data_IF_702108847442
#
_entry.id   IF_702108847442
#
_cell.length_a   1.000
_cell.length_b   1.000
_cell.length_c   1.000
_cell.angle_alpha   90.00
_cell.angle_beta   90.00
_cell.angle_gamma   90.00
#
_symmetry.space_group_name_H-M   'P 1'
#
loop_
_entity.id
_entity.type
_entity.pdbx_description
1 polymer ?
#
# COMPACT_ATOMS: atom_id res chain seq x y z
N UNK A 1 -10.55 55.54 -39.18
CA UNK A 1 -10.72 53.53 -39.54
C UNK A 1 -9.82 53.49 -37.84
N UNK A 2 -10.14 52.40 -37.69
CA UNK A 2 -9.55 51.53 -36.89
C UNK A 2 -8.40 51.38 -36.04
N UNK A 3 -9.14 51.20 -34.69
CA UNK A 3 -8.53 50.75 -33.16
C UNK A 3 -7.79 49.54 -33.52
N UNK A 4 -6.77 49.27 -32.87
CA UNK A 4 -6.11 48.26 -33.02
C UNK A 4 -5.62 47.74 -31.20
N UNK A 5 -6.49 47.11 -30.42
CA UNK A 5 -5.99 47.06 -29.24
C UNK A 5 -5.16 45.82 -28.61
N UNK A 6 -4.75 46.35 -27.32
CA UNK A 6 -3.61 45.87 -26.97
C UNK A 6 -3.54 44.49 -25.98
N UNK A 7 -3.26 43.35 -26.12
CA UNK A 7 -3.44 42.15 -25.97
C UNK A 7 -3.29 41.89 -24.28
N UNK A 8 -4.33 41.66 -23.37
CA UNK A 8 -4.00 41.11 -21.90
C UNK A 8 -3.54 39.87 -22.01
N UNK A 9 -2.65 39.85 -21.40
CA UNK A 9 -1.66 38.17 -20.99
C UNK A 9 -2.48 37.59 -20.09
N UNK A 10 -3.74 37.25 -20.30
CA UNK A 10 -4.24 36.12 -19.15
C UNK A 10 -3.00 35.49 -18.26
N UNK A 11 -2.38 34.94 -17.34
CA UNK A 11 -2.16 34.04 -16.96
C UNK A 11 -2.61 32.92 -16.65
N UNK A 12 -2.41 31.36 -17.20
CA UNK A 12 -3.43 30.47 -17.12
C UNK A 12 -2.95 29.51 -15.56
N UNK A 13 -4.23 29.25 -15.23
CA UNK A 13 -4.24 28.52 -14.23
C UNK A 13 -3.93 27.05 -14.67
N UNK A 14 -3.14 26.06 -13.28
CA UNK A 14 -3.04 25.08 -13.70
C UNK A 14 -4.19 24.28 -13.91
N UNK A 15 -5.05 23.43 -14.69
CA UNK A 15 -6.34 22.57 -14.57
C UNK A 15 -6.17 21.30 -12.85
N UNK A 16 -6.96 21.63 -12.13
CA UNK A 16 -7.90 21.52 -10.73
C UNK A 16 -8.51 20.24 -11.75
N UNK A 17 -8.22 18.93 -11.62
CA UNK A 17 -8.42 17.60 -11.90
C UNK A 17 -9.53 16.92 -10.23
N UNK A 18 -10.58 17.82 -10.05
CA UNK A 18 -11.71 17.20 -9.41
C UNK A 18 -12.48 16.75 -9.79
N UNK A 19 -12.36 14.99 -9.17
CA UNK A 19 -13.55 14.21 -9.83
C UNK A 19 -14.83 14.07 -8.58
N UNK A 20 -15.99 14.56 -8.72
CA UNK A 20 -16.63 14.31 -7.95
C UNK A 20 -17.09 13.15 -6.86
N UNK A 21 -17.15 13.18 -5.58
CA UNK A 21 -17.55 11.81 -5.15
C UNK A 21 -19.12 11.41 -4.83
N UNK A 22 -19.29 10.25 -5.21
CA UNK A 22 -20.39 9.59 -5.56
C UNK A 22 -20.83 9.17 -3.59
N UNK A 23 -22.44 9.20 -3.08
CA UNK A 23 -22.66 9.20 -1.91
C UNK A 23 -22.70 7.66 -1.66
N UNK A 24 -22.50 8.33 -0.01
CA UNK A 24 -22.03 7.05 0.78
C UNK A 24 -23.31 6.16 1.26
N UNK A 25 -23.72 5.01 1.28
CA UNK A 25 -23.77 4.26 2.02
C UNK A 25 -23.28 4.50 3.87
N UNK A 26 -24.83 4.46 4.79
CA UNK A 26 -24.84 4.61 5.71
C UNK A 26 -24.07 3.37 6.87
N UNK A 27 -23.15 3.78 8.33
CA UNK A 27 -22.35 2.78 8.65
C UNK A 27 -23.18 2.02 9.81
N UNK A 28 -22.98 0.58 9.82
CA UNK A 28 -23.30 -0.24 10.64
C UNK A 28 -22.75 -0.32 12.07
N UNK A 29 -22.82 0.23 13.09
CA UNK A 29 -21.46 -0.65 14.07
C UNK A 29 -21.54 -1.77 14.14
N UNK A 30 -20.08 -2.19 14.41
CA UNK A 30 -19.70 -3.19 16.09
C UNK A 30 -18.33 -3.94 15.65
N UNK A 31 -17.49 -3.37 16.36
CA UNK A 31 -16.06 -3.95 17.23
C UNK A 31 -16.09 -5.44 17.08
N UNK A 32 -15.57 -6.05 16.84
CA UNK A 32 -14.87 -7.44 17.41
C UNK A 32 -13.38 -7.69 17.77
N UNK A 33 -13.18 -8.11 18.90
CA UNK A 33 -12.25 -8.70 19.35
C UNK A 33 -11.53 -10.07 18.01
N UNK A 34 -10.17 -9.71 18.04
CA UNK A 34 -9.48 -11.02 17.80
C UNK A 34 -9.05 -11.79 18.58
N UNK A 35 -10.24 -12.86 18.72
CA UNK A 35 -9.65 -13.93 19.64
C UNK A 35 -10.49 -15.43 19.17
N UNK A 36 -9.83 -16.39 19.08
CA UNK A 36 -10.01 -17.90 18.66
C UNK A 36 -11.02 -18.35 17.27
N UNK A 37 -9.86 -18.29 16.02
CA UNK A 37 -10.28 -19.78 15.24
C UNK A 37 -9.90 -21.23 16.20
N UNK A 38 -11.07 -21.87 16.38
CA UNK A 38 -11.70 -22.99 16.61
C UNK A 38 -12.26 -23.60 15.63
N UNK A 39 -11.69 -24.69 15.00
CA UNK A 39 -12.19 -25.48 13.37
C UNK A 39 -13.56 -25.80 14.44
N UNK A 40 -14.57 -26.18 13.84
CA UNK A 40 -15.64 -26.89 14.38
C UNK A 40 -16.44 -27.71 13.01
N UNK A 41 -16.15 -29.07 12.75
CA UNK A 41 -16.58 -30.09 11.89
C UNK A 41 -18.30 -30.20 11.89
N UNK A 42 -18.87 -29.74 10.64
CA UNK A 42 -20.32 -29.79 10.41
C UNK A 42 -20.75 -30.01 9.10
N UNK A 43 -22.11 -29.67 9.20
CA UNK A 43 -22.86 -30.67 7.90
C UNK A 43 -23.23 -29.52 6.82
N UNK A 44 -23.83 -30.07 5.64
CA UNK A 44 -24.41 -29.48 4.23
C UNK A 44 -24.99 -28.62 4.11
N UNK A 45 -25.17 -27.56 5.43
CA UNK A 45 -25.80 -26.48 5.39
C UNK A 45 -25.04 -25.25 5.03
N UNK A 46 -23.65 -25.90 5.18
CA UNK A 46 -21.82 -24.99 5.55
C UNK A 46 -21.26 -24.75 4.07
N UNK A 47 -21.78 -24.80 2.78
CA UNK A 47 -20.83 -24.89 2.05
C UNK A 47 -21.50 -23.39 1.45
N UNK A 48 -22.98 -23.30 1.56
CA UNK A 48 -23.44 -22.28 1.21
C UNK A 48 -22.95 -20.55 1.46
N UNK A 49 -22.73 -20.84 3.27
CA UNK A 49 -22.08 -19.82 4.19
C UNK A 49 -20.86 -19.35 3.88
N UNK A 50 -20.08 -20.81 3.89
CA UNK A 50 -19.02 -20.63 3.76
C UNK A 50 -18.15 -20.36 1.77
N UNK A 51 -19.33 -20.18 1.13
CA UNK A 51 -18.87 -19.78 -0.31
C UNK A 51 -19.39 -18.13 -0.06
N UNK A 52 -20.46 -17.57 0.93
CA UNK A 52 -20.84 -16.72 0.90
C UNK A 52 -20.35 -15.57 1.99
N UNK A 53 -19.31 -16.25 3.17
CA UNK A 53 -18.06 -15.38 3.75
C UNK A 53 -16.80 -15.33 2.23
N UNK A 54 -16.54 -16.00 2.25
CA UNK A 54 -15.34 -15.91 0.83
C UNK A 54 -15.57 -14.78 -0.36
N UNK A 55 -16.96 -14.48 -0.68
CA UNK A 55 -17.76 -13.54 -1.77
C UNK A 55 -17.63 -12.31 -0.97
N UNK A 56 -17.84 -12.42 0.65
CA UNK A 56 -18.35 -11.36 1.10
C UNK A 56 -16.90 -10.48 1.48
N UNK A 57 -15.64 -11.46 1.64
CA UNK A 57 -13.96 -10.98 1.88
C UNK A 57 -13.63 -10.62 0.26
N UNK A 58 -13.48 -11.10 -0.93
CA UNK A 58 -13.17 -10.79 -2.02
C UNK A 58 -14.21 -9.42 -2.48
N UNK A 59 -15.46 -9.06 -1.87
CA UNK A 59 -15.93 -8.10 -1.99
C UNK A 59 -15.94 -6.53 -1.18
N UNK A 60 -14.90 -7.08 -0.30
CA UNK A 60 -14.63 -6.04 0.48
C UNK A 60 -13.41 -5.65 0.47
N UNK A 61 -13.85 -4.67 -0.06
CA UNK A 61 -12.17 -3.44 -0.87
C UNK A 61 -11.42 -3.13 0.56
N UNK A 62 -12.01 -2.73 1.99
CA UNK A 62 -11.26 -2.70 2.85
C UNK A 62 -10.09 -3.36 3.53
N UNK A 63 -10.63 -4.95 2.73
CA UNK A 63 -9.79 -6.00 2.94
C UNK A 63 -8.03 -5.96 1.66
N UNK A 64 -8.62 -5.65 1.09
CA UNK A 64 -7.66 -5.16 -0.58
C UNK A 64 -6.25 -4.12 -0.28
N UNK A 65 -6.28 -3.66 0.96
CA UNK A 65 -5.51 -2.79 1.56
C UNK A 65 -3.88 -3.66 1.99
N UNK A 66 -4.06 -4.56 1.68
CA UNK A 66 -2.53 -5.84 1.70
C UNK A 66 -3.42 -6.75 0.81
N UNK A 67 -2.97 -6.87 -0.56
CA UNK A 67 -3.43 -7.57 -1.70
C UNK A 67 -2.89 -8.53 -1.46
N UNK A 68 -1.61 -8.99 -1.03
CA UNK A 68 -0.78 -10.56 -1.00
C UNK A 68 -1.66 -11.26 -0.11
N UNK A 69 -1.96 -10.58 1.33
CA UNK A 69 -2.65 -11.45 2.58
C UNK A 69 -4.07 -11.38 2.11
N UNK A 70 -4.55 -10.88 1.29
CA UNK A 70 -6.43 -11.36 1.28
C UNK A 70 -6.21 -12.20 0.32
N UNK A 71 -5.44 -12.18 -1.13
CA UNK A 71 -5.00 -13.40 -1.85
C UNK A 71 -5.03 -14.62 -1.30
N UNK A 72 -4.10 -15.03 -0.73
CA UNK A 72 -3.45 -16.27 -0.05
C UNK A 72 -4.37 -16.27 1.14
N UNK A 73 -5.37 -15.69 1.72
CA UNK A 73 -6.38 -16.11 2.46
C UNK A 73 -7.45 -16.05 1.93
N UNK A 74 -7.79 -15.53 0.95
CA UNK A 74 -9.22 -16.57 -0.19
C UNK A 74 -8.64 -17.72 -0.47
N UNK A 75 -7.14 -18.05 -1.05
CA UNK A 75 -6.88 -18.94 -1.77
C UNK A 75 -7.11 -20.26 -0.69
N UNK A 76 -6.79 -20.16 0.76
CA UNK A 76 -6.83 -20.47 1.60
C UNK A 76 -7.80 -21.20 2.12
N UNK A 77 -8.92 -20.55 1.85
CA UNK A 77 -10.05 -20.93 2.06
C UNK A 77 -10.63 -21.60 0.67
N UNK A 78 -10.58 -21.56 -0.06
CA UNK A 78 -10.91 -22.51 -1.33
C UNK A 78 -10.54 -23.59 -1.06
N UNK A 79 -8.94 -24.08 -0.62
CA UNK A 79 -8.22 -24.92 -0.72
C UNK A 79 -8.82 -25.98 1.04
N UNK A 80 -9.41 -24.84 2.39
CA UNK A 80 -9.83 -25.76 2.96
C UNK A 80 -11.37 -26.04 2.60
N UNK A 81 -12.15 -25.03 1.80
CA UNK A 81 -13.67 -25.70 1.16
C UNK A 81 -13.58 -26.43 0.76
N UNK A 82 -12.44 -26.94 -0.42
CA UNK A 82 -12.46 -28.36 -1.14
C UNK A 82 -11.85 -29.89 -0.75
N UNK A 83 -11.03 -29.47 0.49
CA UNK A 83 -10.49 -30.65 1.78
C UNK A 83 -11.51 -30.80 2.39
N UNK A 84 -12.74 -29.89 2.85
CA UNK A 84 -13.67 -30.28 3.49
C UNK A 84 -15.05 -31.00 2.82
N UNK A 85 -14.62 -31.09 1.21
CA UNK A 85 -15.77 -31.78 0.42
C UNK A 85 -16.81 -30.48 0.48
N UNK A 86 -16.78 -29.89 0.60
CA UNK A 86 -17.60 -28.15 0.70
C UNK A 86 -17.83 -27.59 -1.44
N UNK A 87 -16.99 -27.78 -1.61
CA UNK A 87 -16.68 -27.01 -3.08
C UNK A 87 -15.47 -28.54 -4.13
N UNK A 88 -16.09 -28.66 -5.25
CA UNK A 88 -15.53 -29.30 -6.13
C UNK A 88 -14.40 -29.02 -7.08
N UNK A 89 -13.53 -29.56 -7.62
CA UNK A 89 -11.83 -29.33 -7.95
C UNK A 89 -11.97 -28.39 -9.47
N UNK A 90 -13.21 -28.14 -9.75
CA UNK A 90 -13.45 -27.12 -10.78
C UNK A 90 -13.97 -25.60 -9.73
N UNK A 91 -15.02 -25.74 -9.27
CA UNK A 91 -15.35 -24.78 -8.03
C UNK A 91 -14.14 -23.92 -7.81
N UNK A 92 -13.61 -24.78 -7.21
CA UNK A 92 -12.08 -24.13 -6.29
C UNK A 92 -11.26 -23.58 -7.14
N UNK A 93 -11.15 -24.35 -8.63
CA UNK A 93 -10.62 -23.44 -9.63
C UNK A 93 -10.87 -22.51 -10.12
N UNK A 94 -12.17 -21.84 -10.25
CA UNK A 94 -13.02 -20.60 -10.41
C UNK A 94 -12.84 -19.76 -9.15
N UNK A 95 -12.84 -19.99 -8.23
CA UNK A 95 -12.36 -19.19 -7.05
C UNK A 95 -11.10 -18.63 -6.87
N UNK A 96 -10.23 -19.65 -7.36
CA UNK A 96 -8.79 -19.14 -7.73
C UNK A 96 -8.48 -17.88 -8.56
N UNK A 97 -9.52 -18.26 -9.77
CA UNK A 97 -9.25 -17.60 -11.46
C UNK A 97 -9.79 -16.20 -10.66
N UNK A 98 -11.12 -16.30 -9.46
CA UNK A 98 -11.54 -15.09 -9.30
C UNK A 98 -10.70 -13.95 -8.17
N UNK A 99 -9.74 -14.93 -7.26
CA UNK A 99 -9.20 -14.30 -6.45
C UNK A 99 -7.54 -13.46 -7.06
N UNK A 100 -7.76 -13.83 -7.98
CA UNK A 100 -6.48 -13.61 -8.98
C UNK A 100 -6.36 -12.89 -10.08
N UNK A 101 -7.74 -12.77 -10.42
CA UNK A 101 -8.46 -11.52 -10.83
C UNK A 101 -8.33 -10.47 -10.55
N UNK A 102 -9.25 -10.59 -8.78
CA UNK A 102 -8.96 -9.23 -8.26
C UNK A 102 -7.77 -9.06 -7.62
N UNK A 103 -6.83 -9.63 -7.29
CA UNK A 103 -5.41 -9.71 -7.01
C UNK A 103 -4.45 -8.69 -8.16
N UNK A 104 -4.99 -8.42 -9.28
CA UNK A 104 -4.53 -7.72 -10.74
C UNK A 104 -5.31 -6.97 -10.76
N UNK A 105 -6.49 -6.96 -10.28
CA UNK A 105 -7.10 -5.61 -10.60
C UNK A 105 -6.98 -4.56 -9.00
N UNK A 106 -6.70 -4.94 -8.49
CA UNK A 106 -6.46 -3.98 -7.31
C UNK A 106 -5.14 -3.44 -7.46
N UNK A 107 -3.61 -4.58 -7.71
CA UNK A 107 -2.29 -4.05 -7.65
C UNK A 107 -1.99 -3.37 -9.60
N UNK A 108 -2.91 -3.22 -10.39
CA UNK A 108 -2.87 -2.07 -11.44
C UNK A 108 -3.99 -1.13 -11.74
N UNK A 109 -5.46 -1.28 -11.15
CA UNK A 109 -6.09 -0.42 -11.17
C UNK A 109 -6.64 0.56 -9.66
N UNK A 110 -5.85 -0.37 -8.72
CA UNK A 110 -6.24 -0.08 -7.42
C UNK A 110 -6.29 1.35 -6.44
N UNK A 111 -7.10 2.25 -5.80
CA UNK A 111 -6.74 3.37 -5.08
C UNK A 111 -5.50 2.96 -4.43
N UNK A 112 -3.94 3.58 -5.11
CA UNK A 112 -3.05 3.21 -4.51
C UNK A 112 -2.64 4.05 -3.10
N UNK A 113 -3.22 3.76 -2.64
CA UNK A 113 -3.25 4.20 -0.95
C UNK A 113 -1.54 3.76 -0.44
N UNK A 114 -0.73 4.89 -0.35
CA UNK A 114 0.89 4.46 -0.45
C UNK A 114 1.00 3.98 0.51
N UNK A 115 0.18 4.32 1.57
CA UNK A 115 0.56 3.09 3.20
C UNK A 115 0.04 2.07 2.63
N UNK A 116 1.21 1.63 3.46
CA UNK A 116 0.92 -0.30 3.11
C UNK A 116 0.45 -0.48 4.79
N UNK A 117 -0.35 -1.34 5.42
CA UNK A 117 -0.44 -1.49 6.88
C UNK A 117 0.06 -2.60 7.62
N UNK A 118 0.69 -2.95 6.73
CA UNK A 118 1.93 -3.69 6.96
C UNK A 118 3.37 -3.31 7.71
N UNK A 119 3.54 -2.05 7.27
CA UNK A 119 4.71 -1.15 7.08
C UNK A 119 4.49 -0.69 8.26
N UNK A 120 6.02 -0.11 8.87
CA UNK A 120 6.31 0.93 9.72
C UNK A 120 6.50 2.25 9.30
N UNK A 121 6.68 3.51 9.81
CA UNK A 121 7.18 4.70 9.01
C UNK A 121 7.48 5.57 9.76
N UNK A 122 9.04 6.21 10.14
CA UNK A 122 9.13 7.07 10.64
C UNK A 122 8.86 8.24 9.97
N UNK A 123 8.55 9.38 11.19
CA UNK A 123 7.93 10.37 10.84
C UNK A 123 9.16 11.74 11.04
N UNK A 124 9.40 12.70 10.05
CA UNK A 124 10.39 13.57 10.14
C UNK A 124 9.30 14.51 9.55
N UNK A 125 9.91 15.97 10.37
CA UNK A 125 9.82 17.06 10.41
C UNK A 125 10.34 18.11 9.22
N UNK A 126 10.27 18.89 8.57
CA UNK A 126 10.71 20.13 7.91
C UNK A 126 12.40 19.83 8.16
N UNK A 127 12.67 19.61 9.03
CA UNK A 127 14.22 19.70 9.61
C UNK A 127 15.23 18.32 9.52
N UNK A 128 14.02 17.38 8.77
CA UNK A 128 15.31 16.13 9.08
C UNK A 128 14.95 15.88 10.02
N UNK A 129 14.40 15.31 11.15
CA UNK A 129 14.70 15.19 12.46
C UNK A 129 13.27 14.47 12.63
N UNK A 130 13.65 13.08 13.78
CA UNK A 130 12.45 12.11 13.26
C UNK A 130 11.90 12.41 15.08
N UNK A 131 10.75 12.69 14.54
CA UNK A 131 9.33 13.00 15.56
C UNK A 131 8.10 12.26 15.98
N UNK A 132 8.42 10.89 15.53
CA UNK A 132 7.40 9.55 15.93
C UNK A 132 7.99 8.87 14.71
N UNK A 133 6.64 7.94 15.23
CA UNK A 133 6.32 6.44 13.98
C UNK A 133 4.91 6.46 13.56
N UNK A 134 4.62 6.22 12.54
CA UNK A 134 3.55 5.63 12.00
C UNK A 134 3.43 4.00 11.81
N UNK A 135 2.53 3.23 13.04
CA UNK A 135 2.85 1.94 13.21
C UNK A 135 1.19 1.56 12.64
N UNK A 136 1.14 0.59 11.76
CA UNK A 136 0.35 0.55 11.38
C UNK A 136 -1.21 1.34 11.74
N UNK A 137 -2.17 1.50 12.12
CA UNK A 137 -3.02 2.87 12.40
C UNK A 137 -3.01 3.71 13.73
N UNK A 138 -1.61 3.91 14.09
CA UNK A 138 -1.29 4.07 15.76
C UNK A 138 0.21 5.09 15.09
N UNK A 139 -0.32 6.81 15.09
CA UNK A 139 0.95 7.72 15.78
C UNK A 139 1.31 7.44 17.20
N UNK A 140 2.96 7.28 17.01
CA UNK A 140 3.80 7.12 18.37
C UNK A 140 4.88 8.16 18.33
N UNK A 141 4.68 9.62 19.37
CA UNK A 141 5.67 10.39 19.32
C UNK A 141 6.83 9.57 19.90
N UNK A 142 8.29 10.00 19.56
CA UNK A 142 9.34 9.53 19.77
C UNK A 142 10.53 10.71 19.20
N UNK A 143 11.75 10.73 20.18
CA UNK A 143 12.79 11.42 19.26
C UNK A 143 14.03 10.31 18.56
N UNK A 144 14.68 10.80 17.80
CA UNK A 144 15.22 9.21 17.05
C UNK A 144 16.00 8.42 17.45
N UNK A 145 16.14 8.53 18.91
CA UNK A 145 17.30 7.56 19.69
C UNK A 145 16.08 6.95 20.71
N UNK A 146 15.41 7.23 20.54
CA UNK A 146 14.42 6.23 21.12
C UNK A 146 13.01 5.08 20.54
N UNK A 147 12.91 3.90 20.90
CA UNK A 147 13.03 2.95 19.98
C UNK A 147 10.88 3.03 20.46
N UNK A 148 10.22 3.48 19.22
CA UNK A 148 8.92 3.59 19.75
C UNK A 148 8.09 2.40 20.60
N UNK A 149 7.70 2.99 21.85
CA UNK A 149 6.96 1.83 22.49
C UNK A 149 5.66 1.54 22.63
N UNK A 150 5.67 0.34 21.47
CA UNK A 150 4.61 -0.44 20.77
C UNK A 150 2.96 -0.64 21.68
N UNK A 151 3.61 -0.13 22.80
CA UNK A 151 1.80 -0.01 23.30
C UNK A 151 1.60 1.54 23.67
N UNK A 152 2.25 2.76 23.58
CA UNK A 152 2.11 3.93 23.28
C UNK A 152 1.26 3.99 21.98
N UNK A 153 0.39 5.33 22.09
CA UNK A 153 0.13 5.93 21.18
C UNK A 153 -0.41 7.26 21.05
N UNK A 154 0.09 8.15 20.40
CA UNK A 154 -0.50 9.91 20.42
C UNK A 154 -1.62 9.85 19.86
N UNK A 155 -1.51 9.39 18.79
CA UNK A 155 -2.96 9.55 17.53
C UNK A 155 -3.30 8.48 16.72
N UNK A 156 -4.86 8.36 16.45
CA UNK A 156 -5.32 6.95 15.63
C UNK A 156 -5.59 7.81 14.42
N UNK A 157 -5.49 6.31 13.51
CA UNK A 157 -5.68 6.90 11.68
C UNK A 157 -6.86 6.30 11.93
N UNK A 158 -8.06 7.02 11.92
CA UNK A 158 -9.96 7.01 10.85
C UNK A 158 -9.80 6.31 9.78
N UNK A 159 -10.99 5.89 9.42
CA UNK A 159 -11.23 5.36 8.20
C UNK A 159 -11.22 6.40 6.80
N UNK A 160 -11.19 7.97 7.72
CA UNK A 160 -10.62 8.92 6.37
C UNK A 160 -9.28 9.66 6.52
N UNK A 161 -8.25 9.02 7.21
CA UNK A 161 -7.21 9.17 7.36
C UNK A 161 -6.68 10.63 8.14
N UNK A 162 -7.79 10.69 9.22
CA UNK A 162 -7.50 11.83 9.99
C UNK A 162 -7.18 10.99 11.30
N UNK A 163 -5.51 12.00 11.59
CA UNK A 163 -5.24 11.10 13.05
C UNK A 163 -6.10 12.62 14.20
N UNK A 164 -6.20 10.91 14.60
CA UNK A 164 -7.18 11.51 16.09
C UNK A 164 -6.42 11.31 17.52
N UNK A 165 -6.31 12.35 18.17
CA UNK A 165 -5.61 11.56 19.69
C UNK A 165 -6.57 11.22 20.58
N UNK A 166 -6.05 11.00 21.94
CA UNK A 166 -6.82 10.61 22.77
C UNK A 166 -8.07 11.49 23.40
N UNK A 167 -7.58 12.46 23.31
CA UNK A 167 -9.25 13.50 23.82
C UNK A 167 -9.47 13.77 22.71
N UNK A 168 -10.23 13.10 21.65
CA UNK A 168 -10.81 13.14 19.98
C UNK A 168 -10.40 14.69 19.54
N UNK A 169 -9.75 15.21 19.12
CA UNK A 169 -8.95 16.03 18.95
C UNK A 169 -8.41 15.56 17.56
N UNK A 170 -8.45 16.46 16.65
CA UNK A 170 -7.66 15.88 15.10
C UNK A 170 -6.49 16.42 15.26
N UNK A 171 -5.65 15.83 15.39
CA UNK A 171 -3.87 15.93 15.23
C UNK A 171 -3.05 16.79 13.68
N UNK A 172 -4.13 15.74 12.85
CA UNK A 172 -3.78 16.13 11.33
C UNK A 172 -4.43 15.16 10.62
N UNK A 173 -4.02 15.35 9.12
CA UNK A 173 -4.58 14.38 7.78
C UNK A 173 -3.60 13.65 7.47
N UNK A 174 -3.66 12.25 7.05
CA UNK A 174 -2.27 11.80 6.46
C UNK A 174 -2.91 11.87 4.76
N UNK A 175 -1.86 12.14 4.01
CA UNK A 175 -2.07 12.24 2.59
C UNK A 175 -0.93 11.57 1.70
N UNK A 176 -1.04 10.54 0.91
CA UNK A 176 0.28 10.14 0.20
C UNK A 176 1.10 9.74 1.57
N UNK A 177 2.42 10.60 1.40
CA UNK A 177 3.58 10.26 2.18
C UNK A 177 3.36 11.17 3.35
N UNK A 178 2.32 12.07 3.30
CA UNK A 178 2.63 13.13 4.08
C UNK A 178 1.62 13.31 5.52
N UNK A 179 2.45 13.57 6.74
CA UNK A 179 1.28 14.08 7.80
C UNK A 179 1.01 15.61 7.62
N UNK A 180 -0.10 15.97 7.66
CA UNK A 180 -0.40 17.52 7.20
C UNK A 180 -1.06 18.09 9.10
N UNK A 181 -0.63 18.51 9.93
CA UNK A 181 -0.47 18.60 10.93
C UNK A 181 -1.79 19.68 11.45
N UNK A 182 -2.60 20.00 12.10
CA UNK A 182 -3.56 21.09 12.66
C UNK A 182 -2.28 22.63 13.17
N UNK A 183 -1.19 22.07 13.07
CA UNK A 183 -0.38 23.22 14.04
C UNK A 183 0.29 23.65 12.80
N UNK A 184 -0.06 23.21 11.18
CA UNK A 184 0.28 23.98 10.22
C UNK A 184 1.91 23.10 9.85
N UNK A 185 2.46 22.23 10.22
CA UNK A 185 3.49 21.38 10.07
C UNK A 185 3.26 20.19 9.29
N UNK A 186 3.76 20.12 8.07
CA UNK A 186 4.54 18.55 7.58
C UNK A 186 5.38 18.20 7.85
N UNK A 187 4.70 16.27 8.12
CA UNK A 187 5.66 15.68 8.36
C UNK A 187 6.21 14.89 7.52
N UNK A 188 6.55 14.55 6.92
CA UNK A 188 7.30 13.50 5.93
C UNK A 188 7.30 11.80 6.60
N UNK A 189 6.82 10.81 6.14
CA UNK A 189 6.41 9.53 6.23
C UNK A 189 7.78 8.49 5.38
N UNK A 190 8.60 7.93 5.95
CA UNK A 190 9.63 7.29 5.83
C UNK A 190 9.25 5.61 5.99
N UNK A 191 9.12 5.01 5.04
CA UNK A 191 8.86 3.46 5.36
C UNK A 191 10.34 2.83 6.05
N UNK A 192 10.69 2.20 7.06
CA UNK A 192 11.55 1.79 7.52
C UNK A 192 11.58 0.08 7.39
N UNK A 193 10.52 -0.31 7.52
CA UNK A 193 10.36 -1.90 7.26
C UNK A 193 9.03 -2.33 7.10
N UNK A 194 8.85 -3.45 6.55
CA UNK A 194 7.64 -4.10 6.01
C UNK A 194 7.66 -5.67 7.04
N UNK A 195 6.22 -5.60 7.39
CA UNK A 195 6.56 -7.43 7.70
C UNK A 195 5.77 -8.29 7.22
N UNK A 196 6.27 -9.34 6.65
CA UNK A 196 5.78 -10.07 5.35
C UNK A 196 5.94 -11.50 6.08
N UNK A 197 5.05 -11.91 6.09
CA UNK A 197 4.50 -13.58 6.89
C UNK A 197 5.17 -13.80 8.24
N UNK A 198 5.04 -12.76 8.97
CA UNK A 198 6.14 -12.51 10.27
C UNK A 198 7.33 -12.15 10.52
N UNK A 199 7.98 -11.88 9.54
CA UNK A 199 9.71 -11.34 9.46
C UNK A 199 9.16 -10.23 8.68
N UNK A 200 10.21 -9.22 9.53
CA UNK A 200 10.63 -7.85 9.33
C UNK A 200 11.52 -7.37 8.03
N UNK A 201 11.21 -7.13 6.82
CA UNK A 201 12.26 -7.10 5.91
C UNK A 201 12.72 -5.74 5.73
N UNK A 202 13.33 -5.33 5.36
CA UNK A 202 14.44 -4.29 4.90
C UNK A 202 13.85 -4.04 3.53
N UNK A 203 14.02 -2.76 3.46
CA UNK A 203 13.58 -2.19 1.94
C UNK A 203 14.42 -2.54 0.83
N UNK A 204 13.75 -2.92 -0.20
CA UNK A 204 15.19 -3.23 -1.31
C UNK A 204 16.03 -2.22 -2.30
N UNK A 205 16.72 -2.44 -2.08
CA UNK A 205 17.85 -0.96 -2.37
C UNK A 205 18.58 -1.56 -3.75
N UNK A 206 18.80 -2.85 -3.36
CA UNK A 206 19.49 -3.41 -4.66
C UNK A 206 18.91 -3.48 -6.11
N UNK A 207 19.84 -2.84 -7.34
CA UNK A 207 19.19 -3.08 -8.19
C UNK A 207 19.07 -4.49 -8.69
N UNK A 208 20.01 -5.39 -8.93
CA UNK A 208 20.11 -6.44 -9.25
C UNK A 208 19.75 -7.32 -8.69
N UNK A 209 19.50 -7.82 -7.14
CA UNK A 209 18.15 -7.89 -6.64
C UNK A 209 16.66 -8.00 -6.81
N UNK A 210 16.18 -6.49 -6.84
CA UNK A 210 14.94 -6.16 -7.33
C UNK A 210 14.69 -6.50 -8.55
N UNK A 211 15.56 -6.54 -9.59
CA UNK A 211 15.70 -7.17 -11.20
C UNK A 211 14.87 -8.41 -11.41
N UNK A 212 16.07 -9.21 -10.80
CA UNK A 212 16.06 -10.98 -10.41
C UNK A 212 14.49 -11.13 -10.20
N UNK A 213 13.88 -9.70 -8.92
CA UNK A 213 12.48 -10.53 -8.17
C UNK A 213 11.63 -10.12 -9.18
N UNK A 214 11.79 -9.43 -9.99
CA UNK A 214 10.59 -8.75 -11.36
C UNK A 214 10.88 -10.27 -12.10
N UNK A 215 11.74 -10.27 -12.83
CA UNK A 215 11.89 -11.00 -13.45
C UNK A 215 11.69 -12.73 -13.25
N UNK A 216 11.48 -12.82 -11.68
CA UNK A 216 11.18 -14.02 -11.24
C UNK A 216 9.46 -14.42 -11.46
N UNK A 217 9.43 -13.29 -10.93
CA UNK A 217 7.42 -12.58 -10.91
C UNK A 217 7.14 -13.21 -12.23
N UNK A 218 7.73 -12.68 -13.13
CA UNK A 218 6.75 -12.86 -14.69
C UNK A 218 7.50 -14.01 -15.17
N UNK A 219 8.12 -14.88 -15.10
CA UNK A 219 8.09 -16.13 -14.98
C UNK A 219 7.31 -16.84 -13.91
N UNK A 220 7.23 -16.85 -13.24
CA UNK A 220 6.04 -17.55 -12.27
C UNK A 220 4.68 -17.09 -12.30
N UNK A 221 4.50 -15.95 -13.07
CA UNK A 221 3.50 -16.02 -14.40
C UNK A 221 3.01 -16.29 -15.19
N UNK A 222 3.87 -16.32 -15.90
CA UNK A 222 4.35 -17.37 -17.30
C UNK A 222 3.74 -19.18 -17.37
N UNK A 223 4.13 -19.51 -15.84
CA UNK A 223 4.17 -20.56 -15.87
C UNK A 223 2.83 -20.70 -14.69
N UNK A 224 1.83 -20.06 -14.73
CA UNK A 224 1.12 -20.32 -14.15
C UNK A 224 0.89 -19.99 -12.64
N UNK A 225 1.99 -19.75 -11.97
CA UNK A 225 2.41 -20.47 -10.74
C UNK A 225 1.90 -18.95 -9.95
N UNK A 226 0.79 -18.79 -9.62
CA UNK A 226 0.22 -17.69 -9.29
C UNK A 226 0.80 -17.57 -7.55
N UNK A 227 0.74 -18.30 -7.01
CA UNK A 227 1.30 -18.06 -5.65
C UNK A 227 2.78 -17.67 -5.31
N UNK A 228 3.53 -18.20 -6.65
CA UNK A 228 4.66 -18.02 -6.19
C UNK A 228 4.72 -16.18 -7.10
N UNK A 229 4.19 -16.08 -7.79
CA UNK A 229 4.07 -14.24 -8.54
C UNK A 229 3.44 -13.66 -7.36
N UNK A 230 2.43 -13.69 -6.23
CA UNK A 230 1.92 -13.20 -5.10
C UNK A 230 3.36 -12.78 -4.08
N UNK A 231 3.93 -14.10 -4.46
CA UNK A 231 4.70 -13.47 -3.19
C UNK A 231 6.17 -13.17 -3.41
N UNK A 232 6.43 -12.87 -4.81
CA UNK A 232 7.70 -12.25 -5.24
C UNK A 232 7.32 -10.74 -5.86
N UNK A 233 5.79 -10.42 -5.82
CA UNK A 233 5.40 -9.46 -6.03
C UNK A 233 5.28 -8.45 -4.45
N UNK A 234 4.94 -9.22 -3.56
CA UNK A 234 4.77 -8.77 -2.11
C UNK A 234 6.50 -8.31 -1.49
N UNK A 235 7.17 -8.90 -2.23
CA UNK A 235 8.48 -8.99 -1.76
C UNK A 235 9.19 -7.63 -2.81
N UNK A 236 8.61 -7.38 -4.20
CA UNK A 236 9.46 -6.31 -4.79
C UNK A 236 8.63 -5.13 -4.81
N UNK A 237 7.19 -5.19 -4.53
CA UNK A 237 6.34 -4.12 -4.51
C UNK A 237 7.26 -3.25 -2.94
N UNK A 238 7.41 -3.95 -1.85
CA UNK A 238 8.41 -3.02 -0.78
C UNK A 238 9.73 -3.01 -0.96
N UNK A 239 10.58 -1.97 -1.89
CA UNK A 239 11.59 -1.35 -2.91
C UNK A 239 11.41 -0.27 -2.50
N UNK A 240 13.03 0.66 -2.66
CA UNK A 240 12.64 2.21 -3.27
C UNK A 240 12.87 2.44 -5.02
N UNK A 241 12.81 0.84 -5.71
CA UNK A 241 12.14 1.14 -6.86
C UNK A 241 10.85 1.19 -7.48
N UNK A 242 10.17 1.89 -8.89
CA UNK A 242 9.11 1.80 -9.12
C UNK A 242 9.21 1.23 -10.42
N UNK A 243 8.85 0.53 -11.33
CA UNK A 243 8.01 0.34 -12.26
C UNK A 243 8.17 1.83 -13.12
N UNK A 244 9.38 1.91 -14.40
CA UNK A 244 9.08 2.70 -15.27
C UNK A 244 8.06 3.53 -15.99
N UNK A 245 7.35 4.68 -15.54
CA UNK A 245 5.83 5.24 -16.02
C UNK A 245 5.97 5.14 -17.69
N UNK A 246 7.27 5.25 -18.47
CA UNK A 246 7.28 5.81 -20.09
C UNK A 246 7.40 4.04 -20.55
N UNK A 247 8.51 3.11 -20.33
CA UNK A 247 8.30 1.93 -21.15
C UNK A 247 7.66 0.90 -20.20
N UNK A 248 6.74 1.10 -18.88
CA UNK A 248 6.70 0.06 -18.53
C UNK A 248 6.69 -1.29 -17.89
N UNK A 249 8.17 -1.11 -18.23
CA UNK A 249 9.19 -2.62 -18.11
C UNK A 249 8.28 -3.38 -18.94
N UNK A 250 8.44 -3.16 -20.11
CA UNK A 250 7.64 -3.42 -21.41
C UNK A 250 8.75 -4.05 -22.33
N UNK A 251 8.63 -5.23 -22.72
CA UNK A 251 10.12 -5.90 -23.49
C UNK A 251 10.38 -5.63 -24.76
N UNK A 252 9.60 -5.01 -25.99
CA UNK A 252 9.52 -4.53 -27.24
C UNK A 252 10.23 -2.53 -26.78
N UNK A 253 10.13 -2.17 -25.64
CA UNK A 253 10.37 -0.78 -25.66
C UNK A 253 11.09 -0.56 -24.87
N UNK A 254 12.09 -0.88 -23.37
CA UNK A 254 12.57 -1.06 -22.44
C UNK A 254 13.91 -0.43 -22.66
N UNK A 255 14.71 -1.69 -23.79
CA UNK A 255 16.12 -1.42 -23.89
C UNK A 255 16.44 -0.25 -24.81
N UNK A 256 15.03 0.39 -25.39
CA UNK A 256 15.92 1.73 -25.65
C UNK A 256 14.90 2.90 -25.14
N UNK A 257 14.59 2.39 -23.68
CA UNK A 257 13.87 3.85 -23.22
C UNK A 257 15.09 4.63 -22.37
N UNK A 258 15.18 5.84 -22.71
CA UNK A 258 15.67 7.02 -21.93
C UNK A 258 16.01 7.07 -21.04
N UNK A 259 14.02 7.17 -20.71
CA UNK A 259 13.78 7.82 -18.73
C UNK A 259 14.36 6.75 -17.66
N UNK A 260 14.71 5.45 -18.07
CA UNK A 260 15.37 4.28 -17.20
C UNK A 260 16.88 3.58 -17.57
N UNK A 261 16.89 4.34 -18.42
CA UNK A 261 18.38 3.10 -19.45
C UNK A 261 18.32 2.00 -19.75
N UNK A 262 17.25 1.51 -20.05
CA UNK A 262 17.29 0.02 -20.36
C UNK A 262 16.82 -0.76 -19.02
N UNK A 263 16.94 -0.05 -17.91
CA UNK A 263 16.50 -1.17 -16.74
C UNK A 263 14.91 -1.18 -16.42
N UNK A 264 14.19 -0.80 -17.31
CA UNK A 264 12.55 -1.14 -16.65
C UNK A 264 11.60 -0.62 -15.28
N UNK A 265 12.70 -0.29 -14.80
CA UNK A 265 12.50 0.26 -13.43
C UNK A 265 13.66 1.97 -12.83
N UNK A 266 12.81 2.76 -12.29
CA UNK A 266 13.50 3.56 -11.62
C UNK A 266 13.35 3.68 -10.30
N UNK A 267 14.81 4.65 -9.34
CA UNK A 267 14.75 5.26 -7.80
C UNK A 267 12.78 6.02 -8.04
N UNK A 268 12.03 5.62 -7.00
CA UNK A 268 11.17 6.22 -6.48
C UNK A 268 11.23 7.71 -6.46
N UNK A 269 10.92 8.48 -7.36
CA UNK A 269 11.33 10.26 -7.42
C UNK A 269 10.72 11.11 -6.36
N UNK A 270 9.32 10.08 -5.37
CA UNK A 270 8.80 10.43 -3.95
C UNK A 270 9.74 9.63 -3.03
N UNK A 271 10.55 8.85 -3.31
CA UNK A 271 11.42 8.52 -2.30
C UNK A 271 11.71 8.81 -0.95
N UNK A 272 11.13 8.97 0.34
CA UNK A 272 11.78 9.93 1.55
C UNK A 272 13.13 9.41 1.86
N UNK A 273 13.72 8.08 1.58
CA UNK A 273 14.91 7.63 1.65
C UNK A 273 15.96 8.59 1.23
N UNK A 274 16.13 9.66 0.41
CA UNK A 274 16.86 10.88 0.39
C UNK A 274 16.26 11.50 1.61
N UNK A 275 16.61 11.27 2.35
CA UNK A 275 16.79 12.56 3.33
C UNK A 275 16.99 13.31 3.01
N UNK A 276 15.89 15.13 3.45
CA UNK A 276 16.15 16.16 3.55
C UNK A 276 17.94 16.46 3.46
N UNK A 277 18.84 16.62 2.92
CA UNK A 277 20.23 16.68 2.73
C UNK A 277 21.06 17.02 4.26
N UNK A 278 21.04 16.07 4.80
CA UNK A 278 21.52 16.44 6.19
C UNK A 278 22.89 17.79 6.09
N UNK A 279 22.27 19.25 6.78
CA UNK A 279 22.58 20.98 6.93
C UNK A 279 24.14 20.11 7.11
N UNK A 280 25.46 19.82 6.46
CA UNK A 280 26.53 19.29 7.40
C UNK A 280 26.92 20.67 8.42
N UNK A 281 26.94 20.21 9.63
CA UNK A 281 26.78 21.01 10.50
C UNK A 281 28.31 21.84 10.22
N UNK A 282 28.56 22.71 9.25
CA UNK A 282 29.72 23.49 9.75
C UNK A 282 30.63 23.18 10.59
N UNK A 283 31.83 22.41 11.35
CA UNK A 283 32.36 22.84 12.37
C UNK A 283 33.37 23.86 11.79
N UNK A 284 32.95 24.75 13.07
CA UNK A 284 33.63 25.91 12.95
C UNK A 284 34.92 25.25 14.02
N UNK A 285 36.08 25.28 13.48
CA UNK A 285 37.21 25.36 13.53
C UNK A 285 38.49 26.63 13.29
#
# INVERSE_FOLDING_TARGET
>A
MNAAPQLVVNPTLPASCRRTPLPKPKPLNYCIHIQQLRITPMNESDSSDALAEWHKRLNDRRQWTNPAITYRFLARMAEDMQAGGLVDPLERFELFELASAAFCHFTEEGNHEWRHQASDYLAYNKGGIVVGSLLNSRYVLHEADQSPYHAAHFAFLDEKNNLIMRDYKKYGVLEGRYIYTETGQTLTLVEQSRQINGVSYQRLSDEDQYRVLVDASAVALDQGDFKAYVSLWERHSYSIFIRCLHCLDGFAVRDDCTHCDGRGFIEDPECPNILPSTVQRTKAS
#
